data_IF_067617940003
#
_entry.id   IF_067617940003
#
_cell.length_a   1.000
_cell.length_b   1.000
_cell.length_c   1.000
_cell.angle_alpha   90.00
_cell.angle_beta   90.00
_cell.angle_gamma   90.00
#
_symmetry.space_group_name_H-M   'P 1'
#
loop_
_entity.id
_entity.type
_entity.pdbx_description
1 polymer ?
#
# COMPACT_ATOMS: atom_id res chain seq x y z
N UNK A 1 -88.21 -0.86 -41.00
CA UNK A 1 -88.76 0.01 -40.98
C UNK A 1 -88.27 0.15 -39.13
N UNK A 2 -87.49 1.10 -38.76
CA UNK A 2 -87.29 1.15 -37.55
C UNK A 2 -86.26 0.59 -36.42
N UNK A 3 -84.94 1.05 -36.69
CA UNK A 3 -84.47 2.14 -35.58
C UNK A 3 -83.57 1.00 -34.71
N UNK A 4 -82.26 1.48 -34.21
CA UNK A 4 -80.69 1.03 -33.87
C UNK A 4 -80.92 1.88 -32.19
N UNK A 5 -80.56 1.37 -31.04
CA UNK A 5 -80.61 1.38 -30.17
C UNK A 5 -78.82 1.14 -29.10
N UNK A 6 -78.08 1.99 -29.55
CA UNK A 6 -76.72 1.39 -28.90
C UNK A 6 -76.43 1.79 -27.54
N UNK A 7 -76.53 0.94 -26.68
CA UNK A 7 -75.75 0.57 -25.50
C UNK A 7 -74.46 1.09 -25.61
N UNK A 8 -73.59 1.69 -25.22
CA UNK A 8 -72.54 2.01 -25.04
C UNK A 8 -72.08 1.42 -23.05
N UNK A 9 -71.29 0.15 -23.15
CA UNK A 9 -70.77 -0.37 -21.88
C UNK A 9 -69.39 0.33 -21.30
N UNK A 10 -69.48 1.39 -20.69
CA UNK A 10 -68.19 1.32 -20.11
C UNK A 10 -67.76 0.41 -19.53
N UNK A 11 -66.46 -0.01 -19.92
CA UNK A 11 -65.14 -0.83 -18.62
C UNK A 11 -64.49 0.55 -18.21
N UNK A 12 -64.86 -0.11 -16.62
CA UNK A 12 -63.77 0.69 -15.67
C UNK A 12 -62.49 -0.05 -15.70
N UNK A 13 -61.11 0.56 -16.05
CA UNK A 13 -59.81 0.32 -15.92
C UNK A 13 -60.13 0.55 -14.67
N UNK A 14 -59.79 -0.61 -13.82
CA UNK A 14 -58.60 -0.50 -12.54
C UNK A 14 -56.94 -0.09 -12.79
N UNK A 15 -56.84 0.93 -12.43
CA UNK A 15 -55.59 0.94 -12.52
C UNK A 15 -54.61 0.86 -11.51
N UNK A 16 -54.31 -0.68 -11.63
CA UNK A 16 -53.23 -1.02 -10.16
C UNK A 16 -51.89 0.24 -10.61
N UNK A 17 -51.89 1.32 -9.30
CA UNK A 17 -50.33 1.91 -9.67
C UNK A 17 -49.99 1.40 -8.73
N UNK A 18 -48.27 0.69 -9.49
CA UNK A 18 -47.51 -0.18 -8.67
C UNK A 18 -46.49 0.68 -8.18
N UNK A 19 -46.68 1.16 -6.67
CA UNK A 19 -45.77 1.77 -6.22
C UNK A 19 -44.53 1.55 -6.23
N UNK A 20 -43.36 1.43 -7.00
CA UNK A 20 -42.23 1.50 -6.96
C UNK A 20 -41.68 2.23 -5.83
N UNK A 21 -40.96 1.73 -4.97
CA UNK A 21 -40.35 2.17 -3.69
C UNK A 21 -39.25 2.61 -4.05
N UNK A 22 -38.94 3.66 -4.73
CA UNK A 22 -37.68 4.29 -4.75
C UNK A 22 -36.55 4.37 -3.59
N UNK A 23 -35.65 3.69 -3.48
CA UNK A 23 -34.49 3.58 -2.67
C UNK A 23 -33.64 5.09 -2.94
N UNK A 24 -33.99 5.67 -1.82
CA UNK A 24 -33.52 7.05 -2.60
C UNK A 24 -31.95 7.29 -2.63
N UNK A 25 -31.69 6.78 -3.94
CA UNK A 25 -30.18 7.54 -4.44
C UNK A 25 -30.40 8.72 -3.57
N UNK A 26 -28.81 8.56 -2.69
CA UNK A 26 -28.53 9.22 -2.27
C UNK A 26 -27.74 10.74 -3.61
N UNK A 27 -28.69 11.41 -4.11
CA UNK A 27 -28.07 12.46 -5.05
C UNK A 27 -26.84 12.64 -3.95
N UNK A 28 -25.22 12.17 -5.07
CA UNK A 28 -24.02 13.47 -4.27
C UNK A 28 -23.98 14.67 -4.76
N UNK A 29 -23.67 15.33 -3.82
CA UNK A 29 -23.84 17.11 -4.59
C UNK A 29 -22.82 17.13 -5.53
N UNK A 30 -23.67 18.01 -6.45
CA UNK A 30 -23.13 18.00 -7.74
C UNK A 30 -21.29 18.71 -6.99
N UNK A 31 -20.51 18.41 -7.39
CA UNK A 31 -19.15 18.42 -7.13
C UNK A 31 -18.07 17.90 -5.57
N UNK A 32 -18.48 16.98 -5.47
CA UNK A 32 -17.80 15.94 -5.06
C UNK A 32 -16.60 15.31 -5.43
N UNK A 33 -15.58 15.20 -5.86
CA UNK A 33 -14.87 14.60 -6.15
C UNK A 33 -14.99 13.06 -6.11
N UNK A 34 -14.41 12.03 -7.03
CA UNK A 34 -14.03 10.61 -7.14
C UNK A 34 -13.17 10.46 -6.59
N UNK A 35 -12.79 9.48 -5.41
CA UNK A 35 -11.23 9.18 -4.84
C UNK A 35 -10.75 7.91 -5.48
N UNK A 36 -9.84 8.20 -6.05
CA UNK A 36 -9.07 6.82 -6.93
C UNK A 36 -8.14 6.57 -5.62
N UNK A 37 -7.54 5.04 -5.54
CA UNK A 37 -6.62 4.33 -5.20
C UNK A 37 -5.88 3.60 -6.78
N UNK A 38 -4.80 3.56 -6.91
CA UNK A 38 -4.12 2.81 -7.89
C UNK A 38 -2.96 1.98 -7.26
N UNK A 39 -3.03 0.47 -7.12
CA UNK A 39 -2.04 -0.24 -6.37
C UNK A 39 -2.18 -1.22 -7.32
N UNK A 40 -0.93 -2.21 -6.67
CA UNK A 40 -0.47 -3.26 -7.47
C UNK A 40 -1.05 -4.49 -7.44
N UNK A 41 -1.65 -5.24 -6.35
CA UNK A 41 -2.41 -6.35 -6.44
C UNK A 41 -3.46 -6.02 -5.20
N UNK A 42 -4.43 -6.94 -4.99
CA UNK A 42 -5.48 -6.99 -4.37
C UNK A 42 -5.08 -8.59 -3.22
N UNK A 43 -4.56 -9.38 -4.28
CA UNK A 43 -3.96 -10.69 -3.57
C UNK A 43 -2.70 -10.26 -2.66
N UNK A 44 -2.24 -9.23 -2.35
CA UNK A 44 -1.04 -8.98 -1.37
C UNK A 44 -2.08 -8.56 -0.09
N UNK A 45 -2.15 -8.91 1.03
CA UNK A 45 -2.45 -8.24 1.57
C UNK A 45 -2.22 -6.80 2.84
N UNK A 46 -0.78 -6.58 2.19
CA UNK A 46 -0.65 -5.31 2.14
C UNK A 46 -1.34 -4.38 1.27
N UNK A 47 -1.68 -4.20 0.41
CA UNK A 47 -2.84 -3.54 -0.78
C UNK A 47 -3.88 -3.83 -0.63
N UNK A 48 -4.50 -4.51 0.00
CA UNK A 48 -6.02 -5.16 0.09
C UNK A 48 -6.26 -4.72 1.41
N UNK A 49 -5.20 -4.17 2.44
CA UNK A 49 -5.67 -3.16 3.60
C UNK A 49 -5.22 -1.23 3.03
N UNK A 50 -4.43 -1.22 2.64
CA UNK A 50 -4.37 -0.43 1.89
C UNK A 50 -5.72 0.30 1.16
N UNK A 51 -6.07 -0.92 0.37
CA UNK A 51 -7.85 -0.51 -0.03
C UNK A 51 -8.82 0.00 0.90
N UNK A 52 -8.54 -1.02 1.74
CA UNK A 52 -9.96 -0.51 2.99
C UNK A 52 -9.29 0.76 3.48
N UNK A 53 -8.77 0.85 4.28
CA UNK A 53 -7.99 2.85 3.95
C UNK A 53 -8.78 3.58 2.99
N UNK A 54 -8.56 3.53 1.96
CA UNK A 54 -9.08 4.62 0.99
C UNK A 54 -10.68 4.16 1.02
N UNK A 55 -11.28 2.83 0.83
CA UNK A 55 -12.98 2.85 1.52
C UNK A 55 -13.55 3.64 2.35
N UNK A 56 -12.86 3.95 3.40
CA UNK A 56 -12.92 4.13 4.54
C UNK A 56 -12.69 5.52 4.65
N UNK A 57 -12.17 6.24 4.41
CA UNK A 57 -11.75 7.54 3.69
C UNK A 57 -12.98 8.00 2.92
N UNK A 58 -13.61 7.42 1.67
CA UNK A 58 -14.22 7.98 0.71
C UNK A 58 -15.54 8.03 1.45
N UNK A 59 -15.96 6.86 2.40
CA UNK A 59 -17.13 6.72 2.95
C UNK A 59 -17.00 8.12 3.91
N UNK A 60 -16.03 8.55 5.01
CA UNK A 60 -16.41 9.34 5.49
C UNK A 60 -16.61 10.80 5.09
N UNK A 61 -16.14 10.85 3.85
CA UNK A 61 -16.59 12.25 2.88
C UNK A 61 -17.89 12.17 2.51
N UNK A 62 -18.49 11.18 2.06
CA UNK A 62 -19.28 10.36 1.31
C UNK A 62 -19.39 10.99 -0.56
N UNK A 63 -18.03 10.44 -0.92
CA UNK A 63 -17.71 10.05 -2.11
C UNK A 63 -17.84 8.76 -2.76
N UNK A 64 -18.05 8.54 -4.42
CA UNK A 64 -17.18 7.68 -4.69
C UNK A 64 -15.82 7.20 -4.73
N UNK A 65 -15.90 5.68 -4.64
CA UNK A 65 -14.25 5.29 -4.44
C UNK A 65 -14.21 4.03 -5.36
N UNK A 66 -12.86 4.23 -6.50
CA UNK A 66 -12.68 2.98 -7.08
C UNK A 66 -11.22 3.06 -6.79
N UNK A 67 -11.16 1.38 -7.02
CA UNK A 67 -9.74 0.75 -6.91
C UNK A 67 -8.97 0.74 -8.05
N UNK A 68 -8.51 1.32 -8.47
CA UNK A 68 -7.21 0.48 -10.02
C UNK A 68 -6.62 -0.46 -8.93
N UNK A 69 -6.66 -1.66 -10.29
CA UNK A 69 -5.18 -2.61 -9.71
C UNK A 69 -4.60 -3.24 -11.22
N UNK A 70 -2.85 -2.98 -10.79
CA UNK A 70 -2.49 -2.80 -12.04
C UNK A 70 -1.86 -4.34 -12.03
N UNK A 71 -1.93 -5.45 -11.18
CA UNK A 71 -1.10 -6.78 -11.25
C UNK A 71 0.17 -6.73 -11.51
N UNK A 72 1.02 -5.21 -11.51
CA UNK A 72 2.16 -5.22 -11.83
C UNK A 72 2.46 -4.33 -12.99
N UNK A 73 1.45 -4.40 -13.89
CA UNK A 73 2.06 -3.75 -15.72
C UNK A 73 1.37 -2.61 -15.56
N UNK A 74 2.54 -1.90 -15.48
CA UNK A 74 2.68 0.02 -15.78
C UNK A 74 2.00 0.38 -16.89
N UNK A 75 2.30 0.00 -18.28
CA UNK A 75 1.29 0.62 -18.85
C UNK A 75 -0.22 0.34 -18.77
N UNK A 76 -0.57 -1.19 -18.35
CA UNK A 76 -1.76 -0.83 -17.92
C UNK A 76 -2.64 -0.13 -16.60
N UNK A 77 -1.49 0.40 -15.73
CA UNK A 77 -1.95 1.34 -14.86
C UNK A 77 -1.98 2.52 -15.23
N UNK A 78 -1.14 3.05 -16.01
CA UNK A 78 -0.78 4.63 -16.98
C UNK A 78 -2.36 4.56 -17.39
N UNK A 79 -2.65 3.43 -18.50
CA UNK A 79 -3.82 3.75 -18.93
C UNK A 79 -5.00 3.78 -18.33
N UNK A 80 -5.14 2.89 -17.16
CA UNK A 80 -6.60 3.09 -16.65
C UNK A 80 -6.58 4.36 -16.06
N UNK A 81 -5.44 4.76 -14.92
CA UNK A 81 -5.86 6.05 -14.47
C UNK A 81 -5.87 7.20 -15.74
N UNK A 82 -5.58 7.21 -16.67
CA UNK A 82 -5.90 7.81 -18.12
C UNK A 82 -7.71 7.85 -18.39
N UNK A 83 -7.78 6.71 -18.16
CA UNK A 83 -9.48 6.16 -18.33
C UNK A 83 -10.31 7.12 -17.42
N UNK A 84 -9.62 7.14 -16.26
CA UNK A 84 -10.67 7.80 -15.02
C UNK A 84 -10.56 9.07 -15.34
N UNK A 85 -9.44 9.09 -15.03
CA UNK A 85 -9.51 10.92 -15.57
C UNK A 85 -10.14 11.86 -16.69
N UNK A 86 -10.14 10.95 -17.94
CA UNK A 86 -11.16 11.26 -18.44
C UNK A 86 -13.18 10.72 -18.12
N UNK A 87 -13.37 9.90 -17.77
CA UNK A 87 -14.22 9.27 -17.50
C UNK A 87 -15.08 10.56 -15.91
N UNK A 88 -14.10 10.99 -15.78
CA UNK A 88 -14.36 11.74 -14.51
C UNK A 88 -13.81 13.68 -14.39
N UNK A 89 -13.66 13.76 -16.29
CA UNK A 89 -13.44 15.10 -16.34
C UNK A 89 -12.45 15.97 -15.38
N UNK A 90 -11.23 14.94 -14.88
CA UNK A 90 -10.49 15.55 -13.75
C UNK A 90 -10.95 15.91 -12.19
N UNK A 91 -12.42 15.37 -12.11
CA UNK A 91 -12.86 16.22 -11.09
C UNK A 91 -12.86 14.93 -10.36
N UNK A 92 -11.60 14.59 -9.61
CA UNK A 92 -10.64 13.35 -9.07
C UNK A 92 -10.01 13.51 -7.89
N UNK A 93 -9.61 12.75 -7.07
CA UNK A 93 -8.25 12.95 -6.45
C UNK A 93 -8.05 11.41 -6.70
N UNK A 94 -6.50 10.94 -6.68
CA UNK A 94 -5.69 10.18 -6.75
C UNK A 94 -4.54 9.86 -5.48
N UNK A 95 -4.78 8.56 -4.75
CA UNK A 95 -3.50 8.10 -4.46
C UNK A 95 -2.53 7.18 -5.53
N UNK A 96 -1.51 7.07 -5.64
CA UNK A 96 -0.97 5.86 -6.39
C UNK A 96 0.59 5.22 -5.66
N UNK A 97 0.29 4.08 -5.72
CA UNK A 97 1.80 3.46 -5.43
C UNK A 97 2.28 2.94 -7.18
N UNK A 98 2.94 3.43 -7.40
CA UNK A 98 3.71 3.44 -9.01
C UNK A 98 3.97 1.99 -8.91
N UNK A 99 3.96 1.29 -10.14
CA UNK A 99 4.71 -0.37 -10.06
C UNK A 99 6.12 0.04 -10.08
N UNK A 100 6.85 1.29 -10.95
CA UNK A 100 8.08 1.37 -11.00
C UNK A 100 7.91 2.79 -10.98
N UNK A 101 9.58 3.57 -10.36
CA UNK A 101 9.84 4.44 -10.28
C UNK A 101 9.70 5.28 -11.68
N UNK A 102 9.93 5.16 -12.65
CA UNK A 102 9.72 5.69 -13.86
C UNK A 102 8.44 6.47 -13.91
N UNK A 103 7.14 5.38 -13.66
CA UNK A 103 5.65 5.67 -14.23
C UNK A 103 5.35 6.82 -13.52
N UNK A 104 5.79 7.09 -12.22
CA UNK A 104 5.16 8.32 -11.50
C UNK A 104 4.61 9.99 -12.06
N UNK A 105 5.90 9.84 -13.11
CA UNK A 105 5.97 10.91 -13.94
C UNK A 105 4.97 11.30 -14.97
N UNK A 106 4.70 10.24 -15.94
CA UNK A 106 3.28 10.23 -16.65
C UNK A 106 2.09 9.79 -16.07
N UNK A 107 1.71 9.14 -14.92
CA UNK A 107 1.10 9.37 -14.38
C UNK A 107 0.66 11.17 -13.66
N UNK A 108 1.26 11.69 -13.01
CA UNK A 108 1.46 13.00 -12.52
C UNK A 108 1.26 14.10 -13.82
N UNK A 109 1.51 14.09 -14.72
CA UNK A 109 1.49 14.48 -15.52
C UNK A 109 0.06 14.63 -16.40
N UNK A 110 -0.38 13.34 -16.36
CA UNK A 110 -1.68 13.22 -17.19
C UNK A 110 -2.52 13.72 -15.98
N UNK A 111 -2.35 13.81 -14.26
CA UNK A 111 -2.95 14.15 -13.52
C UNK A 111 -3.36 15.84 -14.10
N UNK A 112 -2.20 16.48 -13.94
CA UNK A 112 -2.31 18.09 -13.91
C UNK A 112 -2.95 18.12 -15.30
N UNK A 113 -2.75 17.82 -16.21
CA UNK A 113 -3.47 17.50 -17.42
C UNK A 113 -4.86 18.11 -17.36
N UNK A 114 -5.04 16.83 -16.16
CA UNK A 114 -6.86 16.78 -16.47
C UNK A 114 -7.72 17.38 -14.93
N UNK A 115 -6.52 18.47 -14.65
CA UNK A 115 -7.14 18.81 -13.55
C UNK A 115 -7.19 18.40 -11.83
N UNK A 116 -7.03 17.24 -11.82
CA UNK A 116 -6.64 15.91 -10.70
C UNK A 116 -6.30 16.56 -9.83
N UNK A 117 -5.86 16.22 -8.56
CA UNK A 117 -4.85 16.27 -7.50
C UNK A 117 -4.34 14.85 -7.02
N UNK A 118 -3.22 14.40 -6.84
CA UNK A 118 -2.16 13.73 -6.80
C UNK A 118 -1.85 13.51 -5.81
N UNK A 119 -1.46 12.48 -5.14
CA UNK A 119 -0.25 11.99 -4.06
C UNK A 119 0.27 10.54 -4.81
N UNK A 120 1.36 10.49 -4.64
CA UNK A 120 2.57 9.53 -4.64
C UNK A 120 3.15 8.95 -3.84
N UNK A 121 3.14 7.14 -3.55
CA UNK A 121 3.65 7.20 -2.71
C UNK A 121 5.44 5.91 -3.08
N UNK A 122 6.12 5.85 -2.48
CA UNK A 122 7.16 4.51 -2.80
C UNK A 122 8.00 4.81 -3.50
N UNK A 123 7.48 5.13 -4.69
CA UNK A 123 8.17 5.01 -6.27
C UNK A 123 7.95 6.30 -7.01
N UNK A 124 8.77 6.97 -7.45
CA UNK A 124 9.15 8.32 -8.20
C UNK A 124 10.50 8.52 -8.41
N UNK A 125 10.59 8.80 -9.59
CA UNK A 125 11.89 9.40 -10.20
C UNK A 125 12.86 10.40 -9.31
N UNK A 126 14.27 10.41 -8.99
CA UNK A 126 14.60 11.35 -7.74
C UNK A 126 14.55 12.50 -8.11
N UNK A 127 13.79 13.31 -9.40
CA UNK A 127 13.85 14.54 -10.51
C UNK A 127 12.64 14.90 -10.11
N UNK A 128 11.60 14.14 -9.82
CA UNK A 128 10.11 14.55 -10.06
C UNK A 128 9.95 14.76 -8.21
N UNK A 129 9.35 16.33 -8.35
CA UNK A 129 9.23 16.97 -6.86
C UNK A 129 7.50 17.51 -7.04
N UNK A 130 6.87 17.68 -5.83
CA UNK A 130 5.59 17.72 -5.73
C UNK A 130 5.57 19.72 -6.22
N UNK A 131 6.99 19.90 -5.49
CA UNK A 131 6.59 21.46 -5.60
C UNK A 131 6.98 22.49 -6.87
N UNK A 132 7.31 21.72 -8.08
CA UNK A 132 7.26 21.60 -9.81
C UNK A 132 6.17 21.81 -10.46
N UNK A 133 4.93 21.21 -9.91
CA UNK A 133 3.93 20.77 -10.78
C UNK A 133 2.53 21.44 -9.46
N UNK A 134 2.84 22.53 -8.85
CA UNK A 134 1.80 22.43 -8.14
C UNK A 134 0.65 23.35 -9.16
N UNK A 135 -0.69 23.63 -8.19
CA UNK A 135 -0.78 22.68 -7.19
C UNK A 135 -1.02 21.03 -6.97
N UNK A 136 -1.32 20.46 -7.91
CA UNK A 136 -2.44 19.29 -8.40
C UNK A 136 -1.10 18.28 -7.81
N UNK A 137 0.15 18.24 -7.86
CA UNK A 137 1.14 16.69 -7.31
C UNK A 137 1.58 17.45 -6.02
N UNK A 138 0.07 16.64 -4.68
CA UNK A 138 -0.15 17.71 -3.63
C UNK A 138 1.33 17.02 -2.61
N UNK A 139 1.58 15.52 -2.59
CA UNK A 139 2.80 15.35 -2.19
C UNK A 139 3.40 13.50 -2.37
N UNK A 140 4.18 13.22 -2.29
CA UNK A 140 5.15 12.32 -2.06
C UNK A 140 5.39 11.71 -0.76
N UNK A 141 4.85 10.55 -0.74
CA UNK A 141 4.76 9.87 0.71
C UNK A 141 5.38 8.49 0.97
N UNK A 142 7.06 7.77 1.51
CA UNK A 142 7.56 7.09 1.57
C UNK A 142 7.90 6.67 3.12
N UNK A 143 8.57 5.75 3.83
CA UNK A 143 9.38 5.36 4.56
C UNK A 143 10.39 5.26 4.46
N UNK A 144 11.60 5.49 5.94
CA UNK A 144 13.21 5.24 5.45
C UNK A 144 13.25 3.86 5.55
N UNK A 145 13.45 3.61 4.48
CA UNK A 145 13.86 2.47 3.89
C UNK A 145 15.40 1.50 4.10
N UNK A 146 16.14 2.24 4.11
CA UNK A 146 17.58 2.17 4.40
C UNK A 146 17.38 1.66 6.20
N UNK A 147 17.00 2.99 7.40
CA UNK A 147 16.52 2.61 8.44
C UNK A 147 16.06 1.29 9.11
N UNK A 148 14.88 1.15 8.60
CA UNK A 148 13.93 -0.01 8.72
C UNK A 148 14.65 -1.76 7.97
N UNK A 149 15.06 -1.05 6.84
CA UNK A 149 16.13 -2.33 6.50
C UNK A 149 16.96 -2.92 7.49
N UNK A 150 18.35 -1.60 7.72
CA UNK A 150 19.26 -1.90 8.80
C UNK A 150 18.35 -2.37 10.75
N UNK A 151 17.16 -2.12 10.56
CA UNK A 151 16.60 -1.92 11.88
C UNK A 151 16.08 -3.94 11.73
N UNK A 152 15.54 -4.32 10.50
CA UNK A 152 15.20 -5.44 10.75
C UNK A 152 16.23 -6.78 10.21
N UNK A 153 17.55 -6.20 9.67
CA UNK A 153 18.40 -6.91 9.90
C UNK A 153 18.98 -7.16 10.55
N UNK A 154 19.13 -5.94 11.85
CA UNK A 154 19.90 -6.02 13.50
C UNK A 154 18.87 -6.82 14.01
N UNK A 155 17.50 -6.80 13.95
CA UNK A 155 16.57 -8.07 14.49
C UNK A 155 16.92 -9.27 14.18
N UNK A 156 17.53 -9.70 12.78
CA UNK A 156 17.63 -11.14 12.41
C UNK A 156 19.13 -11.54 12.69
N UNK A 157 19.76 -10.76 12.94
CA UNK A 157 20.96 -10.96 13.43
C UNK A 157 21.50 -11.19 14.97
N UNK A 158 20.08 -10.43 15.66
CA UNK A 158 20.10 -10.30 17.06
C UNK A 158 19.41 -12.12 17.83
N UNK A 159 18.38 -12.48 16.96
CA UNK A 159 17.72 -13.48 16.97
C UNK A 159 18.89 -14.73 16.38
N UNK A 160 19.62 -14.51 15.44
CA UNK A 160 20.41 -15.96 15.26
C UNK A 160 21.83 -16.13 15.88
N UNK A 161 21.66 -14.78 17.36
CA UNK A 161 23.07 -15.24 18.06
C UNK A 161 24.32 -14.66 17.60
N UNK A 162 24.01 -13.50 16.55
CA UNK A 162 25.30 -12.51 16.64
C UNK A 162 26.46 -13.07 15.15
N UNK A 163 26.69 -14.70 14.50
CA UNK A 163 27.05 -14.95 13.69
C UNK A 163 26.47 -16.39 12.49
N UNK A 164 26.86 -16.23 11.81
CA UNK A 164 26.86 -17.48 10.52
C UNK A 164 26.03 -16.82 9.23
N UNK A 165 25.48 -17.75 8.97
CA UNK A 165 25.29 -17.20 7.23
C UNK A 165 23.87 -16.94 7.46
N UNK A 166 23.73 -15.50 6.74
CA UNK A 166 21.76 -15.66 5.97
C UNK A 166 21.84 -15.59 4.51
N UNK A 167 20.74 -15.81 4.14
CA UNK A 167 20.67 -15.09 2.82
C UNK A 167 18.95 -14.41 2.79
N UNK A 168 19.00 -13.77 1.95
CA UNK A 168 18.20 -13.02 1.61
C UNK A 168 17.18 -12.55 0.47
N UNK A 169 15.96 -11.76 0.23
CA UNK A 169 15.25 -11.89 -0.92
C UNK A 169 14.90 -10.50 -0.67
N UNK A 170 15.24 -9.74 -1.97
CA UNK A 170 14.65 -8.70 -2.69
C UNK A 170 13.44 -8.49 -3.25
N UNK A 171 12.98 -7.60 -3.22
CA UNK A 171 11.78 -6.80 -4.23
C UNK A 171 12.16 -6.79 -5.86
N UNK A 172 11.38 -5.72 -6.62
CA UNK A 172 11.47 -5.41 -7.54
C UNK A 172 12.74 -4.38 -7.96
N UNK A 173 13.75 -4.94 -8.56
CA UNK A 173 15.18 -3.73 -8.64
C UNK A 173 15.12 -2.64 -8.83
N UNK A 174 13.99 -1.97 -9.60
CA UNK A 174 13.70 -0.92 -10.07
C UNK A 174 12.91 0.12 -8.90
N UNK A 175 12.25 -0.56 -8.23
CA UNK A 175 12.10 -0.06 -6.81
C UNK A 175 13.10 0.65 -6.03
N UNK A 176 12.50 1.74 -5.84
CA UNK A 176 13.19 2.75 -4.51
C UNK A 176 13.21 1.52 -2.92
N UNK A 177 11.97 1.11 -2.52
CA UNK A 177 12.20 0.81 -1.43
C UNK A 177 12.67 -0.80 -1.34
N UNK A 178 12.91 -1.20 -2.69
CA UNK A 178 13.97 -2.59 -2.66
C UNK A 178 15.70 -2.41 -2.43
N UNK A 179 15.55 -1.53 -3.41
CA UNK A 179 16.89 -0.97 -2.76
C UNK A 179 17.38 -0.04 -2.18
N UNK A 180 16.09 0.90 -0.82
CA UNK A 180 17.11 1.30 0.04
C UNK A 180 16.77 0.22 1.24
N UNK A 181 16.09 -1.09 1.05
CA UNK A 181 15.99 -1.59 2.29
C UNK A 181 17.32 -2.46 2.15
N UNK A 182 17.65 -3.02 0.86
CA UNK A 182 18.74 -3.90 0.63
C UNK A 182 19.84 -2.81 1.20
N UNK A 183 20.13 -1.27 0.95
CA UNK A 183 21.26 -0.80 1.52
C UNK A 183 21.20 -0.65 3.29
N UNK A 184 19.79 -0.69 3.75
CA UNK A 184 20.15 -1.13 5.33
C UNK A 184 20.42 -2.23 5.83
N UNK A 185 20.18 -3.27 5.18
CA UNK A 185 20.87 -4.74 4.82
C UNK A 185 21.96 -5.06 4.81
N UNK A 186 22.60 -4.03 3.92
CA UNK A 186 24.17 -4.40 3.53
C UNK A 186 25.05 -3.43 4.76
N UNK A 187 24.36 -2.47 5.54
CA UNK A 187 24.95 -1.41 6.60
C UNK A 187 24.71 -2.17 7.64
N UNK A 188 23.77 -3.37 7.75
CA UNK A 188 23.73 -3.45 9.42
C UNK A 188 24.97 -4.98 8.96
N UNK A 189 25.34 -5.71 7.97
CA UNK A 189 26.25 -6.58 7.20
C UNK A 189 27.79 -6.14 7.60
N UNK A 190 27.91 -4.99 7.25
CA UNK A 190 29.01 -4.36 7.49
C UNK A 190 29.14 -4.21 8.62
N UNK A 191 28.44 -3.29 9.83
CA UNK A 191 28.21 -3.19 11.23
C UNK A 191 28.58 -4.97 11.84
N UNK A 192 28.53 -5.84 11.26
CA UNK A 192 28.32 -7.31 12.03
C UNK A 192 29.06 -8.36 11.34
N UNK A 193 30.51 -8.55 11.18
CA UNK A 193 31.34 -8.67 9.39
C UNK A 193 31.69 -10.45 10.36
N UNK A 194 30.79 -11.33 11.40
CA UNK A 194 30.62 -12.40 12.02
C UNK A 194 29.58 -13.06 11.05
N UNK A 195 28.57 -11.87 10.30
CA UNK A 195 27.44 -12.69 9.48
C UNK A 195 27.64 -12.36 8.30
N UNK A 196 27.68 -13.91 7.73
CA UNK A 196 27.72 -13.64 6.20
C UNK A 196 27.00 -13.84 5.33
N UNK A 197 26.58 -12.98 3.92
CA UNK A 197 25.52 -12.90 3.45
C UNK A 197 25.85 -14.28 2.43
N UNK A 198 25.22 -15.63 2.58
CA UNK A 198 25.22 -16.24 1.46
C UNK A 198 24.74 -16.19 -0.02
N UNK A 199 23.98 -15.86 0.05
CA UNK A 199 23.19 -15.60 -1.32
C UNK A 199 22.12 -14.58 -1.18
N UNK A 200 21.88 -13.69 -2.15
CA UNK A 200 20.67 -12.58 -2.75
C UNK A 200 20.07 -13.29 -3.39
N UNK A 201 18.83 -13.24 -4.13
CA UNK A 201 17.86 -13.23 -4.98
C UNK A 201 16.80 -12.12 -5.06
N UNK A 202 16.27 -12.04 -5.98
CA UNK A 202 14.72 -10.97 -6.08
C UNK A 202 13.54 -12.40 -6.18
N UNK A 203 12.83 -11.56 -5.34
CA UNK A 203 11.63 -12.82 -5.25
C UNK A 203 10.11 -11.61 -5.69
N UNK A 204 10.89 -10.58 -6.17
CA UNK A 204 9.69 -9.55 -6.92
C UNK A 204 8.30 -9.11 -6.39
N UNK A 205 8.54 -9.27 -4.99
CA UNK A 205 7.35 -8.86 -3.54
C UNK A 205 6.53 -10.26 -3.56
N UNK A 206 6.72 -11.08 -4.13
CA UNK A 206 5.52 -12.53 -4.16
C UNK A 206 6.48 -13.55 -3.05
N UNK A 207 5.18 -14.22 -2.31
CA UNK A 207 5.06 -15.07 -1.65
C UNK A 207 5.60 -16.52 -2.11
N UNK A 208 5.29 -16.61 -3.83
CA UNK A 208 5.04 -18.00 -4.45
C UNK A 208 6.87 -18.24 -4.59
N UNK A 209 7.41 -16.98 -5.16
CA UNK A 209 8.42 -16.57 -5.93
C UNK A 209 9.71 -17.08 -4.72
N UNK A 210 9.46 -16.56 -3.65
CA UNK A 210 10.21 -16.36 -2.29
C UNK A 210 10.27 -17.96 -1.93
N UNK A 211 8.92 -19.09 -1.69
CA UNK A 211 8.92 -20.10 -1.01
C UNK A 211 9.77 -20.93 -2.30
N UNK A 212 9.97 -20.64 -3.76
CA UNK A 212 10.63 -21.71 -4.53
C UNK A 212 11.92 -20.99 -4.21
N UNK A 213 12.77 -20.16 -4.01
CA UNK A 213 14.06 -19.81 -3.89
C UNK A 213 14.65 -20.01 -2.90
N UNK A 214 13.89 -20.56 -1.44
CA UNK A 214 13.92 -20.74 -0.48
C UNK A 214 14.04 -22.06 -0.35
N UNK A 215 13.10 -22.53 -1.03
CA UNK A 215 13.27 -24.35 -0.97
C UNK A 215 14.58 -24.56 -1.81
N UNK A 216 14.86 -24.17 -2.85
CA UNK A 216 16.21 -24.24 -3.56
C UNK A 216 17.15 -23.93 -2.82
N UNK A 217 17.11 -22.68 -1.60
CA UNK A 217 18.69 -22.76 -0.48
C UNK A 217 18.94 -23.48 0.05
N UNK A 218 17.68 -24.14 0.65
CA UNK A 218 17.57 -25.25 1.93
C UNK A 218 18.61 -25.86 2.06
N UNK A 219 18.09 -26.61 0.45
CA UNK A 219 19.02 -27.63 -0.15
C UNK A 219 20.22 -27.33 -0.49
N UNK A 220 20.72 -26.51 -1.29
CA UNK A 220 22.09 -25.74 -1.87
C UNK A 220 23.08 -25.56 -0.08
N UNK A 221 22.35 -25.25 0.85
CA UNK A 221 23.00 -24.50 1.86
C UNK A 221 22.58 -25.20 3.38
N UNK A 222 21.60 -25.91 3.70
CA UNK A 222 21.23 -26.29 4.03
C UNK A 222 21.20 -25.96 5.77
N UNK A 223 22.16 -27.19 6.81
CA UNK A 223 22.53 -25.85 8.12
C UNK A 223 23.48 -24.43 7.98
N UNK A 224 23.84 -24.30 6.83
CA UNK A 224 24.63 -22.92 7.11
C UNK A 224 24.01 -22.10 7.06
N UNK A 225 22.07 -21.98 6.62
CA UNK A 225 21.49 -20.95 6.88
C UNK A 225 21.29 -20.55 8.23
N UNK A 226 21.45 -19.37 9.45
CA UNK A 226 21.08 -19.28 10.53
C UNK A 226 20.15 -18.13 10.61
N UNK A 227 19.14 -17.38 9.30
CA UNK A 227 18.45 -16.36 9.13
C UNK A 227 18.43 -16.32 8.02
N UNK A 228 17.08 -16.07 7.39
CA UNK A 228 16.43 -15.17 6.52
C UNK A 228 16.57 -14.12 6.34
N UNK A 229 16.09 -12.79 5.56
CA UNK A 229 16.09 -11.42 5.82
C UNK A 229 14.90 -11.71 4.33
N UNK A 230 13.69 -11.23 4.09
CA UNK A 230 13.15 -11.08 3.09
C UNK A 230 12.73 -9.07 3.33
N UNK A 231 12.38 -8.56 2.04
CA UNK A 231 12.48 -7.29 2.13
C UNK A 231 10.95 -6.81 2.07
N UNK A 232 9.89 -7.46 2.16
CA UNK A 232 8.94 -7.30 2.96
C UNK A 232 7.80 -8.83 3.14
N UNK A 233 6.99 -8.85 3.80
CA UNK A 233 6.17 -9.83 4.30
C UNK A 233 5.65 -10.80 3.76
N UNK A 234 5.53 -10.59 2.77
CA UNK A 234 4.85 -11.28 1.99
C UNK A 234 5.53 -12.15 1.12
N UNK A 235 6.94 -12.04 0.50
CA UNK A 235 8.12 -12.90 0.49
C UNK A 235 8.72 -13.50 1.74
N UNK A 236 8.12 -12.94 3.25
CA UNK A 236 8.72 -13.41 4.23
C UNK A 236 7.83 -14.55 4.56
N UNK A 237 6.49 -14.66 4.59
CA UNK A 237 5.23 -15.54 4.85
C UNK A 237 5.96 -16.81 3.75
N UNK A 238 6.16 -16.31 2.62
CA UNK A 238 6.17 -17.78 1.63
C UNK A 238 7.88 -18.33 1.76
N UNK A 239 8.33 -17.66 2.72
CA UNK A 239 9.99 -17.70 3.06
C UNK A 239 9.08 -18.99 4.49
N UNK A 240 8.85 -18.58 5.37
CA UNK A 240 8.08 -19.09 6.05
C UNK A 240 7.14 -20.88 5.77
N UNK A 241 6.63 -20.57 5.17
CA UNK A 241 6.04 -21.92 4.30
C UNK A 241 7.19 -22.46 4.12
N UNK A 242 7.98 -22.26 2.79
CA UNK A 242 9.10 -23.34 2.80
C UNK A 242 10.17 -24.07 3.92
N UNK A 243 10.30 -23.39 5.15
CA UNK A 243 10.76 -23.44 6.45
C UNK A 243 9.89 -24.68 7.03
N UNK A 244 8.53 -24.72 7.14
CA UNK A 244 7.32 -25.09 7.83
C UNK A 244 7.51 -26.66 7.06
N UNK A 245 7.67 -26.90 5.63
CA UNK A 245 7.56 -27.98 4.77
C UNK A 245 8.73 -28.53 5.30
N UNK A 246 10.06 -27.79 5.43
CA UNK A 246 11.04 -29.02 6.27
C UNK A 246 10.88 -28.73 8.01
N UNK A 247 10.09 -28.42 8.79
CA UNK A 247 10.57 -28.59 9.95
C UNK A 247 11.13 -27.49 10.50
N UNK A 248 11.52 -26.45 9.78
CA UNK A 248 12.64 -25.21 10.12
C UNK A 248 11.93 -23.81 10.90
N UNK A 249 10.94 -24.13 10.88
CA UNK A 249 10.05 -22.87 11.37
C UNK A 249 10.14 -22.49 12.61
N UNK A 250 10.35 -21.38 12.86
CA UNK A 250 10.74 -20.73 14.86
C UNK A 250 12.31 -21.45 14.83
N UNK A 251 12.86 -22.31 14.17
CA UNK A 251 14.21 -22.59 14.17
C UNK A 251 15.63 -21.90 13.29
N UNK A 252 14.94 -21.29 12.38
CA UNK A 252 15.79 -20.66 11.55
C UNK A 252 14.62 -19.22 11.72
N UNK A 253 15.14 -17.94 12.08
CA UNK A 253 14.76 -16.99 12.21
C UNK A 253 14.75 -15.96 10.89
N UNK A 254 12.82 -15.30 10.66
CA UNK A 254 12.95 -14.36 9.27
C UNK A 254 12.43 -13.07 9.84
N UNK A 255 12.66 -12.45 8.84
CA UNK A 255 12.41 -10.95 9.24
C UNK A 255 11.76 -10.32 7.99
N UNK A 256 10.52 -9.61 8.10
CA UNK A 256 10.10 -8.65 6.94
C UNK A 256 9.77 -7.44 7.28
N UNK A 257 8.89 -6.75 6.07
CA UNK A 257 8.49 -5.47 6.55
C UNK A 257 7.52 -5.47 5.78
N UNK A 258 6.17 -4.69 6.35
CA UNK A 258 5.21 -4.21 6.00
C UNK A 258 3.45 -4.34 6.98
N UNK A 259 3.92 -4.84 8.06
CA UNK A 259 3.33 -5.20 9.37
C UNK A 259 1.90 -5.67 9.02
N UNK A 260 2.08 -6.93 8.09
CA UNK A 260 0.69 -7.45 7.38
C UNK A 260 0.18 -8.19 8.71
N UNK A 261 -1.07 -8.91 8.83
CA UNK A 261 -1.73 -8.94 9.80
C UNK A 261 -0.66 -11.11 10.34
N UNK A 262 -0.45 -11.67 9.03
CA UNK A 262 -0.09 -12.77 9.21
C UNK A 262 1.30 -12.75 9.54
N UNK A 263 1.87 -11.72 9.31
CA UNK A 263 3.91 -11.56 10.02
C UNK A 263 3.57 -11.13 11.01
N UNK A 264 2.71 -10.14 11.74
CA UNK A 264 2.84 -10.04 13.22
C UNK A 264 2.14 -11.54 14.11
N UNK A 265 1.11 -11.95 13.44
CA UNK A 265 1.28 -13.44 14.15
C UNK A 265 2.29 -14.47 14.00
N UNK A 266 3.16 -14.21 13.07
CA UNK A 266 4.42 -15.34 13.06
C UNK A 266 5.50 -14.35 14.24
N UNK A 267 5.61 -13.39 14.03
CA UNK A 267 6.40 -12.94 15.38
C UNK A 267 5.70 -13.08 16.75
N UNK A 268 4.31 -13.29 16.92
CA UNK A 268 3.91 -13.67 17.80
C UNK A 268 4.02 -15.16 18.58
N UNK A 269 4.05 -15.90 17.07
CA UNK A 269 4.26 -17.30 17.38
C UNK A 269 5.17 -17.46 17.86
N UNK A 270 6.64 -16.88 17.75
CA UNK A 270 8.20 -16.92 17.44
C UNK A 270 8.76 -17.24 15.84
N UNK A 271 8.10 -17.24 15.67
CA UNK A 271 8.49 -18.27 13.52
C UNK A 271 9.26 -16.43 13.20
N UNK A 272 8.64 -15.54 13.17
CA UNK A 272 9.29 -14.44 12.67
C UNK A 272 10.15 -13.64 13.94
N UNK A 273 11.41 -13.17 13.36
CA UNK A 273 12.01 -12.31 14.74
C UNK A 273 11.63 -10.49 14.64
N UNK A 274 11.31 -10.63 13.63
CA UNK A 274 10.79 -9.03 13.80
C UNK A 274 10.02 -8.51 12.31
N UNK A 275 9.11 -7.62 11.77
CA UNK A 275 8.57 -7.14 11.19
C UNK A 275 8.50 -5.06 10.99
N UNK A 276 8.06 -4.43 10.44
CA UNK A 276 8.00 -3.32 10.39
C UNK A 276 6.73 -3.02 9.88
N UNK A 277 5.70 -2.50 10.18
CA UNK A 277 4.21 -1.88 10.34
C UNK A 277 4.73 -0.68 9.54
N UNK A 278 4.03 -0.22 8.74
CA UNK A 278 4.30 1.16 8.14
C UNK A 278 2.50 1.64 8.12
N UNK A 279 1.58 1.10 8.72
CA UNK A 279 -0.32 1.14 8.81
C UNK A 279 -0.63 1.56 7.61
N UNK A 280 -0.67 0.37 6.57
CA UNK A 280 -1.21 0.09 4.97
C UNK A 280 -2.14 0.89 5.17
N UNK A 281 -3.39 0.96 5.93
CA UNK A 281 -4.43 1.10 6.07
C UNK A 281 -4.54 3.00 5.96
N UNK A 282 -3.72 3.33 7.01
CA UNK A 282 -3.37 4.82 7.40
C UNK A 282 -2.80 5.49 5.82
N UNK A 283 -1.97 4.72 4.86
CA UNK A 283 -1.61 4.97 3.91
C UNK A 283 -2.33 5.31 2.60
N UNK A 284 -3.20 4.15 2.48
CA UNK A 284 -4.47 3.95 1.85
C UNK A 284 -5.11 5.58 1.78
N UNK A 285 -5.42 5.96 2.76
CA UNK A 285 -6.92 7.02 3.62
C UNK A 285 -5.87 8.07 3.49
N UNK A 286 -4.55 8.19 4.31
CA UNK A 286 -3.65 9.74 4.13
C UNK A 286 -3.69 10.42 2.83
N UNK A 287 -3.13 9.48 1.84
CA UNK A 287 -2.62 9.97 0.81
C UNK A 287 -3.79 10.68 0.09
N UNK A 288 -4.81 10.16 0.16
CA UNK A 288 -6.33 10.16 -0.24
C UNK A 288 -7.14 11.93 0.06
N UNK A 289 -6.83 11.68 2.07
CA UNK A 289 -7.22 12.92 2.22
C UNK A 289 -5.92 14.30 2.17
N UNK A 290 -4.89 13.79 1.56
CA UNK A 290 -3.97 15.11 1.54
C UNK A 290 -4.05 15.81 0.14
N UNK A 291 -4.43 14.86 -0.83
CA UNK A 291 -4.90 14.85 -1.74
C UNK A 291 -6.09 15.78 -2.24
N UNK A 292 -7.28 15.23 -1.16
CA UNK A 292 -8.35 16.02 -1.28
C UNK A 292 -8.54 17.47 -0.62
N UNK A 293 -8.00 17.41 0.50
CA UNK A 293 -7.86 18.62 0.83
C UNK A 293 -7.13 19.57 -0.04
N UNK A 294 -6.48 19.43 -0.30
CA UNK A 294 -5.55 20.83 -1.66
C UNK A 294 -6.51 20.60 -2.41
N UNK A 295 -7.30 19.86 -3.12
CA UNK A 295 -8.56 19.99 -3.96
C UNK A 295 -9.78 20.86 -3.76
N UNK A 296 -9.68 20.71 -2.22
CA UNK A 296 -10.87 21.37 -1.73
C UNK A 296 -10.98 23.00 -0.91
N UNK A 297 -9.50 23.52 -1.57
CA UNK A 297 -8.82 24.57 -0.77
C UNK A 297 -8.42 24.46 0.32
N UNK A 298 -8.88 23.08 1.71
CA UNK A 298 -8.08 22.87 3.08
C UNK A 298 -6.89 23.24 3.12
N UNK A 299 -6.41 23.01 1.98
CA UNK A 299 -4.67 23.28 2.05
C UNK A 299 -4.36 23.84 0.85
N UNK A 300 -3.26 25.05 0.86
CA UNK A 300 -2.51 25.49 -0.49
C UNK A 300 -1.19 24.69 -0.56
N UNK A 301 -1.38 23.67 -1.62
CA UNK A 301 -0.15 23.18 -1.84
C UNK A 301 1.44 23.72 -1.97
N UNK A 302 0.85 25.01 -3.05
CA UNK A 302 2.35 25.98 -3.28
C UNK A 302 3.05 26.84 -1.75
N UNK A 303 2.09 26.84 -0.56
CA UNK A 303 2.32 27.38 0.31
C UNK A 303 2.90 26.71 1.70
N UNK A 304 2.87 24.68 1.46
CA UNK A 304 2.89 23.98 2.28
C UNK A 304 4.41 24.01 2.49
N UNK A 305 5.17 23.64 3.76
CA UNK A 305 6.73 23.30 3.90
C UNK A 305 6.88 22.63 3.14
N UNK A 306 8.22 21.96 2.37
CA UNK A 306 8.75 20.42 1.68
C UNK A 306 8.58 19.33 2.22
N UNK A 307 8.89 19.64 3.58
CA UNK A 307 8.68 18.50 4.95
C UNK A 307 7.56 18.09 4.43
N UNK A 308 6.11 18.85 4.13
CA UNK A 308 4.77 18.01 3.95
C UNK A 308 4.46 17.91 2.21
N UNK A 309 5.79 17.74 1.56
CA UNK A 309 5.06 17.52 0.11
C UNK A 309 6.34 16.43 -0.04
N UNK A 310 7.53 16.20 0.34
CA UNK A 310 7.83 14.80 0.49
C UNK A 310 8.88 14.74 1.61
N UNK A 311 7.88 13.68 1.73
CA UNK A 311 7.95 13.21 3.21
C UNK A 311 8.42 11.17 3.89
N UNK A 312 8.97 11.36 4.95
CA UNK A 312 9.00 10.18 5.65
C UNK A 312 7.92 9.86 6.74
N UNK A 313 6.82 8.99 6.19
CA UNK A 313 6.21 8.54 7.30
C UNK A 313 6.57 7.40 8.82
N UNK A 314 6.18 7.71 10.12
CA UNK A 314 6.60 6.77 10.81
C UNK A 314 6.08 5.26 10.74
N UNK A 315 7.26 4.54 10.75
CA UNK A 315 7.19 2.86 10.85
C UNK A 315 7.47 2.88 12.34
N UNK A 316 6.91 1.50 12.46
CA UNK A 316 6.77 0.89 13.64
C UNK A 316 7.35 -0.53 13.79
N UNK A 317 8.73 -0.64 13.96
CA UNK A 317 9.30 -1.94 14.47
C UNK A 317 8.54 -3.29 14.87
N UNK A 318 8.22 -4.22 15.03
CA UNK A 318 7.53 -5.00 15.76
C UNK A 318 8.40 -6.38 15.69
N UNK A 319 8.58 -6.56 17.11
CA UNK A 319 9.02 -8.26 18.03
C UNK A 319 8.47 -8.78 18.74
N UNK A 320 8.85 -9.52 19.14
CA UNK A 320 7.98 -10.46 20.32
C UNK A 320 7.74 -9.36 21.53
N UNK A 321 8.60 -8.40 21.76
CA UNK A 321 7.99 -7.50 22.89
C UNK A 321 6.69 -6.83 22.81
N UNK A 322 6.32 -6.43 21.97
CA UNK A 322 5.72 -5.12 21.25
C UNK A 322 4.45 -6.06 20.92
N UNK A 323 4.39 -7.35 19.68
CA UNK A 323 3.61 -7.75 18.63
C UNK A 323 1.82 -8.29 19.58
N UNK A 324 2.08 -8.46 20.85
CA UNK A 324 0.67 -8.77 21.47
C UNK A 324 -0.36 -7.54 21.53
N UNK A 325 0.31 -6.41 22.01
CA UNK A 325 -0.54 -4.77 22.02
C UNK A 325 0.04 -4.64 20.73
N UNK A 326 0.38 -4.12 19.66
CA UNK A 326 0.39 -3.70 18.60
C UNK A 326 -0.66 -4.92 17.60
N UNK A 327 -1.03 -6.21 17.85
CA UNK A 327 -1.78 -6.46 17.33
C UNK A 327 -3.05 -6.36 17.80
N UNK A 328 -3.26 -6.37 19.44
CA UNK A 328 -4.46 -5.68 19.53
C UNK A 328 -5.64 -4.41 19.24
N UNK A 329 -4.00 -3.21 18.94
CA UNK A 329 -4.36 -2.10 18.41
C UNK A 329 -4.49 -1.60 16.71
N UNK A 330 -4.06 -2.82 16.25
CA UNK A 330 -4.26 -1.89 15.08
C UNK A 330 -4.28 -3.53 13.90
N UNK A 331 -4.48 -4.86 14.58
CA UNK A 331 -5.16 -5.73 13.75
C UNK A 331 -6.80 -6.39 14.23
N UNK A 332 -7.06 -6.38 15.60
CA UNK A 332 -8.07 -6.73 16.05
C UNK A 332 -9.37 -5.44 16.37
N UNK A 333 -8.09 -4.52 16.70
CA UNK A 333 -9.49 -3.30 16.34
C UNK A 333 -9.73 -2.39 15.22
N UNK A 334 -10.53 -1.80 14.53
CA UNK A 334 -10.81 -1.06 13.50
C UNK A 334 -9.55 0.17 13.24
N UNK A 335 -9.01 0.63 12.80
CA UNK A 335 -7.78 1.70 12.54
C UNK A 335 -8.67 3.19 12.89
N UNK A 336 -8.20 3.59 13.77
CA UNK A 336 -8.95 4.71 14.45
C UNK A 336 -7.96 5.82 13.66
N UNK A 337 -8.35 6.59 11.92
CA UNK A 337 -7.97 7.51 11.77
C UNK A 337 -8.42 8.96 11.56
N UNK A 338 -7.15 9.49 12.26
CA UNK A 338 -8.40 11.05 12.16
C UNK A 338 -7.69 11.90 10.76
N UNK A 339 -8.26 11.66 9.76
CA UNK A 339 -8.35 12.18 8.39
C UNK A 339 -8.07 13.70 7.90
N UNK A 340 -7.71 14.57 9.43
CA UNK A 340 -7.66 15.76 9.64
C UNK A 340 -6.49 16.40 9.87
N UNK A 341 -5.36 15.09 10.50
CA UNK A 341 -3.81 15.17 10.82
C UNK A 341 -3.21 14.98 9.71
N UNK A 342 -3.65 15.81 8.48
CA UNK A 342 -2.58 14.78 7.73
C UNK A 342 -0.88 14.99 7.41
N UNK A 343 -0.91 15.65 8.99
CA UNK A 343 0.69 15.73 9.24
C UNK A 343 1.49 15.07 10.34
N UNK A 344 0.50 14.60 11.12
CA UNK A 344 1.20 13.81 12.49
C UNK A 344 1.94 12.68 12.41
N UNK A 345 1.80 11.98 11.31
CA UNK A 345 3.08 11.15 10.85
C UNK A 345 4.28 11.34 9.91
N UNK A 346 4.38 12.54 9.66
CA UNK A 346 5.58 13.26 9.35
C UNK A 346 7.18 13.17 10.46
N UNK A 347 8.03 12.34 10.04
CA UNK A 347 9.07 12.12 10.69
C UNK A 347 10.49 12.72 10.14
N UNK A 348 10.05 13.32 9.02
CA UNK A 348 11.01 14.39 8.18
C UNK A 348 11.03 14.51 6.40
N UNK A 349 11.57 15.42 5.98
CA UNK A 349 12.08 15.19 4.60
C UNK A 349 12.47 14.12 3.84
N UNK A 350 12.08 13.89 2.80
CA UNK A 350 12.83 12.69 1.82
C UNK A 350 14.40 13.31 1.64
N UNK A 351 15.25 12.27 1.98
CA UNK A 351 16.24 12.33 1.46
C UNK A 351 16.86 12.11 0.20
N UNK A 352 17.06 13.28 -0.50
CA UNK A 352 17.95 13.13 -1.71
C UNK A 352 19.07 12.33 -2.09
N UNK A 353 18.93 10.50 -2.85
CA UNK A 353 20.28 9.93 -2.82
C UNK A 353 20.90 10.37 -4.45
#
# INVERSE_FOLDING_TARGET
MHRRTFIRRTAAFAGATAVMSMVPRRAFAAGTPTVVNSIRSLSNPYHATWNQGGQAFAKSIGADYVTLVTEGDSEKGIADIRAILAKTGGNMVLNVDPNDSPDARPIVEACIKAGAYVTTQWNKPADLHPWDFNPNYVAHIAFDGVHYGEDTANALIKAMGGSGGIVALGGILSNTPAIERKTGLENALKANPNVKLLDFQVANWKSTEAFNIVSAWLTRFGGDIKGIWAANDDMAVGTLEALRAEKLAGKVPVTGIDGIKTAIEAVRAGEFAATVSWDPYWQGSMGLSIAFAAKTGKIDPAKEPKEHREFYGTGVLVTKENADEFYKSHIESEPKIDFNDLWGRVTGQIRQS
#
